data_IF_292710308696
#
_entry.id   IF_292710308696
#
_cell.length_a   1.000
_cell.length_b   1.000
_cell.length_c   1.000
_cell.angle_alpha   90.00
_cell.angle_beta   90.00
_cell.angle_gamma   90.00
#
_symmetry.space_group_name_H-M   'P 1'
#
loop_
_entity.id
_entity.type
_entity.pdbx_description
1 polymer ?
#
# COMPACT_ATOMS: atom_id res chain seq x y z
N UNK A 1 -18.56 -47.90 -25.03
CA UNK A 1 -18.83 -47.11 -23.80
C UNK A 1 -19.11 -46.18 -24.78
N UNK A 2 -20.40 -45.44 -24.48
CA UNK A 2 -21.23 -44.29 -24.85
C UNK A 2 -20.87 -42.79 -24.90
N UNK A 3 -21.10 -41.72 -25.81
CA UNK A 3 -20.42 -40.80 -25.52
C UNK A 3 -21.99 -39.94 -24.91
N UNK A 4 -21.74 -39.15 -23.86
CA UNK A 4 -22.50 -38.26 -23.20
C UNK A 4 -23.07 -36.97 -24.19
N UNK A 5 -24.38 -36.53 -24.27
CA UNK A 5 -24.51 -35.61 -24.74
C UNK A 5 -24.95 -34.35 -24.04
N UNK A 6 -24.96 -33.19 -24.24
CA UNK A 6 -25.52 -31.77 -24.47
C UNK A 6 -26.69 -31.75 -23.64
N UNK A 7 -26.63 -30.91 -22.70
CA UNK A 7 -28.58 -30.52 -22.76
C UNK A 7 -28.51 -29.31 -21.87
N UNK A 8 -28.78 -28.40 -22.59
CA UNK A 8 -29.87 -27.40 -22.69
C UNK A 8 -30.16 -27.05 -21.70
N UNK A 9 -30.26 -26.23 -20.55
CA UNK A 9 -31.33 -25.57 -19.83
C UNK A 9 -32.22 -24.27 -20.22
N UNK A 10 -33.17 -24.77 -20.59
CA UNK A 10 -34.12 -23.72 -21.12
C UNK A 10 -34.83 -22.41 -19.83
N UNK A 11 -34.44 -21.09 -19.78
CA UNK A 11 -34.71 -19.93 -18.83
C UNK A 11 -36.27 -20.44 -18.97
N UNK A 12 -36.86 -20.17 -17.96
CA UNK A 12 -38.50 -19.86 -17.85
C UNK A 12 -38.51 -18.17 -17.70
N UNK A 13 -39.22 -17.55 -18.82
CA UNK A 13 -39.54 -16.24 -18.41
C UNK A 13 -40.75 -16.76 -18.16
N UNK A 14 -41.52 -15.86 -16.75
CA UNK A 14 -42.80 -15.78 -16.58
C UNK A 14 -43.52 -14.81 -16.84
N UNK A 15 -44.41 -14.57 -17.03
CA UNK A 15 -45.81 -14.02 -18.13
C UNK A 15 -45.85 -12.80 -17.18
N UNK A 16 -45.75 -11.66 -16.80
CA UNK A 16 -46.68 -10.61 -16.51
C UNK A 16 -47.57 -9.94 -17.08
N UNK A 17 -49.05 -9.82 -16.66
CA UNK A 17 -50.14 -9.53 -17.76
C UNK A 17 -50.25 -8.17 -17.54
N UNK A 18 -50.01 -6.93 -18.67
CA UNK A 18 -50.71 -6.22 -18.08
C UNK A 18 -51.62 -5.90 -18.79
N UNK A 19 -52.09 -5.32 -16.40
CA UNK A 19 -53.34 -4.27 -17.16
C UNK A 19 -52.88 -2.88 -17.05
N UNK A 20 -54.21 -2.03 -18.24
CA UNK A 20 -54.49 -1.67 -17.92
C UNK A 20 -55.16 -0.28 -17.78
N UNK A 21 -54.56 0.56 -16.78
CA UNK A 21 -54.42 1.70 -15.97
C UNK A 21 -54.77 2.95 -17.10
N UNK A 22 -56.38 3.13 -17.80
CA UNK A 22 -56.24 4.96 -17.96
C UNK A 22 -56.38 5.56 -16.62
N UNK A 23 -55.49 6.36 -16.50
CA UNK A 23 -56.76 8.09 -15.78
C UNK A 23 -55.37 8.98 -16.00
N UNK A 24 -55.46 9.96 -16.55
CA UNK A 24 -55.67 11.20 -16.31
C UNK A 24 -54.06 11.91 -15.28
N UNK A 25 -53.06 12.34 -15.68
CA UNK A 25 -52.31 13.07 -15.31
C UNK A 25 -52.41 14.68 -14.91
N UNK A 26 -52.28 14.88 -13.61
CA UNK A 26 -52.86 16.49 -13.41
C UNK A 26 -51.13 16.87 -13.57
N UNK A 27 -51.83 18.43 -14.30
CA UNK A 27 -50.54 19.45 -15.18
C UNK A 27 -49.70 19.59 -13.63
N UNK A 28 -48.27 18.99 -13.91
CA UNK A 28 -46.79 19.41 -13.07
C UNK A 28 -46.42 20.56 -13.70
N UNK A 29 -47.06 21.63 -13.20
CA UNK A 29 -46.09 22.71 -13.88
C UNK A 29 -44.83 22.55 -13.33
N UNK A 30 -43.74 23.04 -14.87
CA UNK A 30 -42.37 22.56 -14.66
C UNK A 30 -42.06 23.86 -14.09
N UNK A 31 -41.28 23.57 -13.11
CA UNK A 31 -40.18 24.82 -12.94
C UNK A 31 -39.26 25.21 -13.58
N UNK A 32 -39.14 26.47 -14.30
CA UNK A 32 -38.48 26.78 -14.86
C UNK A 32 -36.97 27.50 -14.55
N UNK A 33 -36.14 26.53 -13.89
CA UNK A 33 -34.94 26.75 -13.52
C UNK A 33 -34.07 25.83 -14.52
N UNK A 34 -33.90 25.68 -15.50
CA UNK A 34 -33.09 25.04 -16.59
C UNK A 34 -32.65 25.60 -17.05
N UNK A 35 -32.31 26.84 -17.13
CA UNK A 35 -31.51 28.10 -18.47
C UNK A 35 -30.15 28.15 -17.83
N UNK A 36 -29.99 29.10 -16.55
CA UNK A 36 -28.81 29.29 -15.88
C UNK A 36 -27.72 28.18 -15.44
N UNK A 37 -28.31 27.14 -15.60
CA UNK A 37 -26.84 25.85 -15.01
C UNK A 37 -26.21 25.81 -16.97
N UNK A 38 -26.80 25.90 -17.55
CA UNK A 38 -26.36 25.48 -19.01
C UNK A 38 -24.82 26.50 -19.46
N UNK A 39 -24.91 27.85 -18.55
CA UNK A 39 -24.30 28.72 -19.80
C UNK A 39 -23.27 28.70 -18.93
N UNK A 40 -22.74 28.30 -17.79
CA UNK A 40 -22.14 28.19 -16.99
C UNK A 40 -20.82 26.94 -17.21
N UNK A 41 -21.30 26.26 -18.47
CA UNK A 41 -20.32 25.18 -18.66
C UNK A 41 -19.11 25.09 -19.49
N UNK A 42 -19.34 26.71 -20.16
CA UNK A 42 -18.42 26.84 -20.76
C UNK A 42 -16.93 27.26 -21.00
N UNK A 43 -17.11 28.31 -19.67
CA UNK A 43 -16.51 28.92 -19.02
C UNK A 43 -15.49 27.70 -18.32
N UNK A 44 -15.89 26.74 -17.65
CA UNK A 44 -14.94 25.66 -16.90
C UNK A 44 -13.81 24.47 -17.73
N UNK A 45 -14.03 24.96 -18.92
CA UNK A 45 -13.98 24.02 -20.31
C UNK A 45 -12.27 24.75 -20.58
N UNK A 46 -12.34 26.20 -20.82
CA UNK A 46 -11.17 27.30 -21.05
C UNK A 46 -10.18 27.62 -19.87
N UNK A 47 -10.51 26.99 -18.99
CA UNK A 47 -9.18 27.09 -17.54
C UNK A 47 -8.28 26.04 -17.47
N UNK A 48 -8.62 24.87 -17.74
CA UNK A 48 -7.45 23.92 -18.05
C UNK A 48 -6.78 24.01 -19.57
N UNK A 49 -5.27 25.16 -18.83
CA UNK A 49 -4.75 25.44 -19.91
C UNK A 49 -4.01 24.76 -20.56
N UNK A 50 -3.17 24.73 -21.43
CA UNK A 50 -2.14 23.57 -22.19
C UNK A 50 -1.02 23.13 -21.59
N UNK A 51 -0.35 23.62 -20.55
CA UNK A 51 0.03 23.97 -19.83
C UNK A 51 -0.03 22.58 -18.38
N UNK A 52 -1.52 22.20 -18.35
CA UNK A 52 -2.12 21.17 -17.33
C UNK A 52 -1.89 19.74 -18.23
N UNK A 53 -2.13 19.95 -19.23
CA UNK A 53 -2.16 18.75 -20.23
C UNK A 53 -0.47 18.53 -20.40
N UNK A 54 0.15 19.36 -20.40
CA UNK A 54 1.81 18.99 -20.59
C UNK A 54 2.89 18.55 -19.49
N UNK A 55 1.75 18.78 -18.31
CA UNK A 55 2.64 18.36 -17.59
C UNK A 55 3.15 16.62 -17.33
N UNK A 56 4.25 16.47 -16.53
CA UNK A 56 5.01 15.23 -16.70
C UNK A 56 4.11 14.18 -15.51
N UNK A 57 3.78 13.20 -16.31
CA UNK A 57 2.85 11.74 -15.56
C UNK A 57 3.89 11.08 -14.97
N UNK A 58 4.04 11.55 -13.41
CA UNK A 58 4.43 10.79 -12.67
C UNK A 58 3.42 10.22 -11.71
N UNK A 59 3.58 9.31 -10.55
CA UNK A 59 2.20 8.69 -9.93
C UNK A 59 2.84 8.43 -8.93
N UNK A 60 2.44 7.89 -7.80
CA UNK A 60 2.63 7.49 -6.96
C UNK A 60 1.94 5.95 -6.80
N UNK A 61 2.52 4.61 -6.57
CA UNK A 61 2.36 3.03 -5.80
C UNK A 61 3.04 2.97 -4.50
N UNK A 62 2.27 2.48 -3.95
CA UNK A 62 2.31 2.27 -2.70
C UNK A 62 2.21 0.15 -2.50
N UNK A 63 3.02 -0.31 -1.82
CA UNK A 63 2.96 -1.79 -1.69
C UNK A 63 2.85 -1.61 -0.49
N UNK A 64 1.48 -2.05 0.27
CA UNK A 64 1.86 -1.94 2.08
C UNK A 64 0.95 -2.84 2.56
N UNK A 65 1.75 -3.62 3.84
CA UNK A 65 1.26 -5.41 4.22
C UNK A 65 1.90 -5.76 5.37
N UNK A 66 1.85 -6.75 6.05
CA UNK A 66 2.71 -7.03 7.06
C UNK A 66 3.28 -7.78 7.06
N UNK A 67 4.47 -8.41 7.54
CA UNK A 67 5.61 -8.81 7.22
C UNK A 67 5.30 -9.94 6.58
N UNK A 68 6.16 -10.63 5.98
CA UNK A 68 6.20 -12.11 5.08
C UNK A 68 5.02 -12.23 3.52
N UNK A 69 4.18 -11.22 3.30
CA UNK A 69 3.77 -10.87 2.30
C UNK A 69 4.04 -11.05 0.89
N UNK A 70 5.41 -11.24 1.12
CA UNK A 70 6.48 -10.59 -0.48
C UNK A 70 6.29 -9.22 -1.07
N UNK A 71 5.98 -7.89 -0.16
CA UNK A 71 6.57 -6.68 -0.24
C UNK A 71 7.59 -6.33 -1.37
N UNK A 72 8.58 -6.60 -0.66
CA UNK A 72 9.88 -6.37 -1.54
C UNK A 72 9.83 -6.98 -2.75
N UNK A 73 9.69 -8.31 -3.09
CA UNK A 73 9.66 -9.30 -4.19
C UNK A 73 8.61 -8.47 -4.88
N UNK A 74 7.77 -7.88 -4.42
CA UNK A 74 6.64 -7.40 -5.68
C UNK A 74 6.91 -5.60 -5.90
N UNK A 75 7.36 -5.18 -5.06
CA UNK A 75 8.46 -3.53 -5.07
C UNK A 75 9.53 -3.99 -6.41
N UNK A 76 10.81 -5.65 -6.42
CA UNK A 76 11.53 -5.43 -6.89
C UNK A 76 11.01 -6.26 -8.55
N UNK A 77 10.25 -6.51 -8.40
CA UNK A 77 9.39 -7.13 -9.73
C UNK A 77 9.08 -5.54 -10.53
N UNK A 78 8.71 -4.81 -10.05
CA UNK A 78 8.01 -3.63 -10.73
C UNK A 78 9.06 -2.79 -11.08
N UNK A 79 10.35 -2.83 -10.57
CA UNK A 79 11.61 -1.55 -10.72
C UNK A 79 12.44 -2.93 -11.91
N UNK A 80 12.44 -3.61 -11.89
CA UNK A 80 13.17 -4.59 -13.01
C UNK A 80 11.77 -4.72 -14.24
N UNK A 81 10.87 -4.67 -14.20
CA UNK A 81 10.01 -4.01 -15.65
C UNK A 81 10.42 -2.86 -16.02
N UNK A 82 10.54 -1.97 -15.47
CA UNK A 82 11.23 -0.22 -15.66
C UNK A 82 12.62 -0.31 -16.10
N UNK A 83 13.33 -1.52 -15.70
CA UNK A 83 15.02 -1.43 -16.39
C UNK A 83 14.75 -2.23 -17.63
N UNK A 84 13.86 -2.94 -17.66
CA UNK A 84 13.30 -3.93 -18.87
C UNK A 84 12.81 -2.71 -19.94
N UNK A 85 11.98 -2.24 -19.33
CA UNK A 85 11.55 -0.71 -20.39
C UNK A 85 12.42 0.50 -20.45
N UNK A 86 14.12 0.33 -20.34
CA UNK A 86 14.97 0.86 -20.22
C UNK A 86 14.77 2.60 -19.85
N UNK A 87 13.96 2.05 -18.86
CA UNK A 87 13.78 3.46 -17.84
C UNK A 87 14.66 3.69 -16.64
N UNK A 88 15.56 4.77 -16.50
CA UNK A 88 16.49 5.10 -15.23
C UNK A 88 15.56 5.09 -14.14
N UNK A 89 16.29 3.71 -13.33
CA UNK A 89 15.45 3.48 -11.96
C UNK A 89 16.64 3.67 -10.59
N UNK A 90 16.67 4.17 -9.77
CA UNK A 90 17.16 4.34 -8.57
C UNK A 90 16.09 3.50 -7.18
N UNK A 91 16.80 2.58 -6.59
CA UNK A 91 16.11 2.71 -5.21
C UNK A 91 16.89 2.88 -4.01
N UNK A 92 16.06 3.21 -3.28
CA UNK A 92 16.72 3.28 -1.46
C UNK A 92 15.98 2.54 -0.48
N UNK A 93 16.91 2.56 0.42
CA UNK A 93 16.18 1.40 1.71
C UNK A 93 17.08 2.84 2.78
N UNK A 94 15.97 2.40 4.13
CA UNK A 94 16.68 3.13 5.39
C UNK A 94 17.66 2.21 5.86
N UNK A 95 18.76 3.29 6.23
CA UNK A 95 20.16 2.74 6.74
C UNK A 95 19.73 1.29 7.97
N UNK A 96 18.25 1.79 8.91
CA UNK A 96 17.64 1.38 10.21
C UNK A 96 17.60 -0.53 9.70
N UNK A 97 17.72 -0.48 7.99
CA UNK A 97 17.79 -1.74 7.84
C UNK A 97 18.83 -2.80 7.58
N UNK A 98 19.70 -3.16 8.64
CA UNK A 98 20.47 -3.77 8.74
C UNK A 98 20.47 -5.65 8.14
N UNK A 99 19.66 -5.91 8.18
CA UNK A 99 19.11 -7.53 7.71
C UNK A 99 20.06 -7.80 6.27
N UNK A 100 20.18 -7.22 5.75
CA UNK A 100 20.79 -7.78 4.01
C UNK A 100 21.58 -6.92 3.93
N UNK A 101 22.82 -7.05 2.85
CA UNK A 101 24.09 -6.67 2.54
C UNK A 101 23.74 -5.22 1.93
N UNK A 102 24.33 -4.11 2.70
CA UNK A 102 24.21 -2.49 2.76
C UNK A 102 23.72 -1.97 1.06
N UNK A 103 24.02 -2.15 -0.03
CA UNK A 103 23.72 -2.37 -1.09
C UNK A 103 23.15 -2.56 -1.73
N UNK A 104 22.48 -3.28 -1.31
CA UNK A 104 21.40 -4.22 -2.66
C UNK A 104 19.78 -4.47 -1.45
N UNK A 105 18.81 -3.88 -2.21
CA UNK A 105 17.46 -4.65 -1.66
C UNK A 105 17.54 -6.55 -2.33
N UNK A 106 17.12 -6.84 -1.29
CA UNK A 106 17.33 -8.65 -1.63
C UNK A 106 15.75 -9.01 -1.04
N UNK A 107 15.31 -9.73 -1.98
CA UNK A 107 13.54 -10.22 -1.38
C UNK A 107 14.31 -11.79 -0.99
N UNK A 108 12.98 -12.03 -0.40
CA UNK A 108 13.63 -13.69 0.23
C UNK A 108 14.22 -14.70 -1.18
N UNK A 109 13.13 -14.12 -2.00
CA UNK A 109 13.53 -15.40 -3.59
C UNK A 109 15.02 -15.03 -4.16
N UNK A 110 15.85 -14.46 -3.63
CA UNK A 110 17.28 -14.09 -3.87
C UNK A 110 17.01 -13.10 -5.24
N UNK A 111 16.10 -12.39 -5.18
CA UNK A 111 16.11 -11.62 -6.48
C UNK A 111 16.42 -9.82 -6.09
N UNK A 112 17.65 -9.26 -6.66
CA UNK A 112 18.46 -8.24 -6.03
C UNK A 112 18.60 -6.97 -6.98
N UNK A 113 18.63 -5.66 -6.52
CA UNK A 113 18.26 -4.28 -7.08
C UNK A 113 19.48 -3.35 -6.14
N UNK A 114 20.45 -3.07 -7.30
CA UNK A 114 21.44 -2.21 -6.61
C UNK A 114 20.48 -1.08 -5.68
N UNK A 115 20.80 -0.65 -4.35
CA UNK A 115 20.41 0.07 -3.45
C UNK A 115 20.99 1.43 -2.79
N UNK A 116 20.82 2.78 -2.94
CA UNK A 116 21.35 3.46 -1.95
C UNK A 116 20.71 3.49 -0.52
N UNK A 117 21.48 3.81 0.57
CA UNK A 117 21.21 3.95 2.11
C UNK A 117 20.63 5.09 2.51
N UNK A 118 19.61 5.84 2.71
CA UNK A 118 19.11 7.17 3.39
C UNK A 118 18.95 6.90 4.89
N UNK A 119 19.20 8.09 5.73
CA UNK A 119 18.62 7.99 7.23
C UNK A 119 17.20 8.70 7.11
N UNK A 120 16.84 9.45 6.44
CA UNK A 120 15.26 10.35 6.26
C UNK A 120 15.02 10.05 4.94
N UNK A 121 13.72 10.86 5.01
CA UNK A 121 13.35 10.68 3.43
C UNK A 121 13.95 11.58 2.97
N UNK A 122 14.19 13.20 2.97
CA UNK A 122 14.85 14.15 2.27
C UNK A 122 16.01 13.96 1.28
N UNK A 123 16.62 12.97 2.27
CA UNK A 123 17.94 12.80 1.56
C UNK A 123 18.35 11.22 0.09
N UNK A 124 16.78 10.93 0.04
CA UNK A 124 16.52 10.74 -1.01
C UNK A 124 16.32 11.50 -2.27
N UNK A 125 16.32 12.92 -1.90
CA UNK A 125 16.60 14.28 -3.07
C UNK A 125 17.64 14.59 -3.50
N UNK A 126 18.83 14.91 -2.26
CA UNK A 126 19.59 15.10 -2.75
C UNK A 126 20.84 14.33 -3.13
N UNK A 127 20.38 12.46 -3.13
CA UNK A 127 21.00 11.30 -3.91
C UNK A 127 20.64 11.22 -5.68
N UNK A 128 19.04 11.84 -5.18
CA UNK A 128 18.17 11.87 -6.87
C UNK A 128 18.96 12.15 -8.04
N UNK A 129 19.48 11.27 -9.05
CA UNK A 129 19.94 12.29 -10.55
C UNK A 129 18.77 12.47 -11.12
N UNK A 130 18.97 13.48 -11.57
CA UNK A 130 18.15 14.31 -12.63
C UNK A 130 17.27 13.23 -13.83
N UNK A 131 18.48 12.36 -14.32
CA UNK A 131 17.86 11.58 -15.12
C UNK A 131 16.91 10.22 -14.83
N UNK A 132 16.63 10.31 -13.34
CA UNK A 132 15.68 9.05 -12.72
C UNK A 132 14.39 9.28 -13.01
N UNK A 133 13.82 8.03 -13.35
CA UNK A 133 12.11 8.43 -14.39
C UNK A 133 11.24 7.65 -13.21
N UNK A 134 11.74 6.24 -12.36
CA UNK A 134 11.20 5.48 -11.49
C UNK A 134 12.33 5.52 -10.07
N UNK A 135 11.54 5.54 -9.16
CA UNK A 135 11.98 5.65 -7.62
C UNK A 135 11.57 4.21 -6.83
N UNK A 136 12.44 3.39 -6.63
CA UNK A 136 11.69 2.26 -5.86
C UNK A 136 12.50 2.91 -4.16
N UNK A 137 11.45 2.73 -3.15
CA UNK A 137 11.74 2.80 -1.90
C UNK A 137 10.91 1.67 -0.95
N UNK A 138 12.08 0.82 -0.32
CA UNK A 138 11.61 -0.29 0.01
C UNK A 138 12.02 0.16 1.94
N UNK A 139 10.93 -0.74 3.10
CA UNK A 139 10.77 -0.38 4.22
C UNK A 139 10.58 1.18 4.75
N UNK A 140 9.68 2.35 3.58
CA UNK A 140 9.22 3.49 3.66
C UNK A 140 8.84 3.78 5.20
N UNK A 141 8.24 2.65 5.96
CA UNK A 141 8.00 2.99 7.16
C UNK A 141 8.95 3.77 8.26
N UNK A 142 10.15 3.35 7.95
CA UNK A 142 10.90 3.73 8.13
C UNK A 142 11.93 5.19 8.04
N UNK A 143 11.47 6.20 7.25
CA UNK A 143 11.72 7.26 6.89
C UNK A 143 10.97 8.23 7.17
N UNK A 144 10.32 7.93 8.13
CA UNK A 144 9.74 9.61 8.88
C UNK A 144 8.61 10.11 8.17
N UNK A 145 7.76 11.16 8.71
CA UNK A 145 6.39 11.74 8.58
C UNK A 145 6.84 12.61 6.86
N UNK A 146 7.97 13.33 6.65
CA UNK A 146 8.24 13.82 5.30
C UNK A 146 8.29 12.90 4.05
N UNK A 147 8.63 11.43 4.81
CA UNK A 147 8.23 10.35 3.36
C UNK A 147 6.89 11.21 2.49
N UNK A 148 5.66 11.34 2.88
CA UNK A 148 4.94 11.58 1.88
C UNK A 148 5.06 12.73 1.04
N UNK A 149 5.58 13.70 1.66
CA UNK A 149 5.62 14.90 1.03
C UNK A 149 6.78 15.25 -0.14
N UNK A 150 7.85 13.69 0.43
CA UNK A 150 8.82 13.46 -0.65
C UNK A 150 8.43 13.16 -1.96
N UNK A 151 7.47 11.60 -1.75
CA UNK A 151 7.04 11.42 -2.82
C UNK A 151 5.73 12.09 -3.49
N UNK A 152 5.41 12.97 -2.90
CA UNK A 152 3.87 13.84 -3.72
C UNK A 152 4.99 14.45 -4.50
N UNK A 153 6.18 15.33 -4.15
CA UNK A 153 7.19 15.99 -5.04
C UNK A 153 7.51 15.27 -6.28
N UNK A 154 8.03 14.20 -6.00
CA UNK A 154 8.56 13.35 -6.93
C UNK A 154 7.61 13.30 -8.01
N UNK A 155 6.33 12.59 -7.62
CA UNK A 155 5.54 12.57 -8.75
C UNK A 155 4.67 13.64 -9.31
N UNK A 156 4.84 14.85 -8.73
CA UNK A 156 4.45 16.20 -9.04
C UNK A 156 5.80 16.67 -10.29
N UNK A 157 6.75 16.08 -10.29
CA UNK A 157 7.42 16.00 -10.81
C UNK A 157 7.92 15.44 -11.82
N UNK A 158 7.22 14.62 -12.12
CA UNK A 158 6.79 13.29 -13.53
C UNK A 158 6.91 12.10 -12.96
N UNK A 159 7.87 11.69 -11.59
CA UNK A 159 8.51 10.38 -11.75
C UNK A 159 7.29 9.42 -11.62
N UNK A 160 7.46 8.37 -11.93
CA UNK A 160 6.39 7.27 -11.01
C UNK A 160 7.43 6.77 -10.04
N UNK A 161 6.80 6.98 -8.64
CA UNK A 161 7.25 6.89 -7.39
C UNK A 161 6.73 4.87 -6.52
N UNK A 162 7.53 4.33 -5.83
CA UNK A 162 6.91 2.97 -5.91
C UNK A 162 7.89 2.20 -4.85
N UNK A 163 7.14 2.29 -3.49
CA UNK A 163 7.02 2.47 -1.93
C UNK A 163 6.94 1.03 -1.56
N UNK A 164 7.22 0.29 -0.58
CA UNK A 164 6.86 -0.55 -0.32
C UNK A 164 7.29 -0.37 1.37
N UNK A 165 6.63 -0.49 1.93
CA UNK A 165 6.20 -0.90 4.13
C UNK A 165 5.21 -1.46 4.18
N UNK A 166 5.64 -1.27 5.83
CA UNK A 166 4.47 -1.89 6.25
C UNK A 166 3.27 -1.15 6.34
N UNK A 167 2.03 -1.09 6.45
CA UNK A 167 0.86 -0.30 6.81
C UNK A 167 0.69 -0.52 8.76
N UNK A 168 0.40 -1.90 9.14
CA UNK A 168 0.20 -2.08 10.69
C UNK A 168 1.88 -2.26 11.23
N UNK A 169 1.65 -1.79 12.72
CA UNK A 169 3.17 -2.35 13.47
C UNK A 169 2.49 -4.02 14.35
N UNK A 170 3.26 -4.16 15.34
CA UNK A 170 3.17 -4.98 15.96
C UNK A 170 1.96 -5.56 16.37
N UNK A 171 1.48 -4.30 16.75
CA UNK A 171 -0.16 -4.33 17.70
C UNK A 171 -1.36 -4.25 16.88
N UNK A 172 -1.01 -3.99 15.53
CA UNK A 172 -1.97 -4.06 14.46
C UNK A 172 -2.54 -2.27 14.73
N UNK A 173 -1.59 -1.25 14.97
CA UNK A 173 -2.10 0.09 15.05
C UNK A 173 -1.32 0.79 13.33
N UNK A 174 -1.76 1.45 12.35
CA UNK A 174 -1.25 2.33 11.94
C UNK A 174 -0.08 2.50 11.63
N UNK A 175 1.06 2.09 10.82
CA UNK A 175 2.43 2.98 10.68
C UNK A 175 2.22 3.79 10.11
N UNK A 176 2.81 4.99 10.94
CA UNK A 176 2.98 6.71 10.57
C UNK A 176 4.20 6.40 9.96
N UNK A 177 4.57 7.09 8.27
CA UNK A 177 3.56 8.09 7.88
C UNK A 177 2.60 7.12 6.48
N UNK A 178 2.57 5.72 6.86
CA UNK A 178 2.08 4.69 5.27
C UNK A 178 0.79 5.22 5.07
N UNK A 179 0.08 5.54 6.49
CA UNK A 179 -1.72 5.86 6.56
C UNK A 179 -2.22 6.88 5.45
N UNK A 180 -1.18 8.26 5.39
CA UNK A 180 -1.34 9.16 4.58
C UNK A 180 -0.88 9.05 3.60
N UNK A 181 0.47 8.16 3.27
CA UNK A 181 0.64 7.83 1.96
C UNK A 181 -0.44 7.16 1.07
N UNK A 182 -0.62 5.93 1.52
CA UNK A 182 -1.97 5.28 1.12
C UNK A 182 -3.19 5.87 0.50
N UNK A 183 -3.80 7.27 1.05
CA UNK A 183 -4.40 8.17 0.68
C UNK A 183 -4.02 8.75 -0.28
N UNK A 184 -2.88 9.51 -0.29
CA UNK A 184 -2.05 10.06 -1.22
C UNK A 184 -1.88 9.42 -3.03
N UNK A 185 -1.67 8.06 -2.81
CA UNK A 185 -1.16 7.35 -3.54
C UNK A 185 -2.46 7.08 -4.75
N UNK A 186 -2.13 7.06 -6.19
CA UNK A 186 -3.02 6.47 -7.32
C UNK A 186 -3.06 5.03 -7.44
N UNK A 187 -1.93 4.16 -6.58
CA UNK A 187 -2.11 2.84 -7.23
C UNK A 187 -1.67 2.51 -5.74
N UNK A 188 -2.74 1.37 -4.78
CA UNK A 188 -2.19 1.12 -3.94
C UNK A 188 -2.63 -0.36 -4.06
N UNK A 189 -1.66 -1.83 -3.76
CA UNK A 189 -1.83 -2.94 -3.44
C UNK A 189 -1.30 -3.29 -2.10
N UNK A 190 -2.09 -4.09 -1.46
CA UNK A 190 -2.40 -4.92 -0.80
C UNK A 190 -1.74 -6.19 -0.02
N UNK A 191 -1.01 -6.67 -0.43
CA UNK A 191 -0.67 -8.12 -0.78
C UNK A 191 -0.51 -8.76 0.60
N UNK A 192 -1.15 -9.79 0.95
CA UNK A 192 -1.27 -10.66 2.04
C UNK A 192 -0.26 -12.20 2.24
N UNK A 193 0.51 -11.87 4.01
CA UNK A 193 0.75 -13.56 3.86
C UNK A 193 0.01 -14.65 4.16
N UNK A 194 0.31 -15.72 4.64
CA UNK A 194 -0.15 -16.89 5.21
C UNK A 194 -0.18 -16.95 6.50
N UNK A 195 -1.03 -17.15 7.28
CA UNK A 195 -1.61 -17.36 8.72
C UNK A 195 -0.84 -18.76 8.99
N UNK A 196 0.28 -18.30 9.69
CA UNK A 196 0.95 -19.41 10.17
C UNK A 196 0.20 -20.58 11.22
N UNK A 197 -0.87 -20.10 11.85
CA UNK A 197 -2.18 -20.96 12.93
C UNK A 197 -2.70 -21.60 11.40
N UNK A 198 -3.38 -21.11 10.81
CA UNK A 198 -5.02 -21.56 10.51
C UNK A 198 -4.87 -21.37 8.83
N UNK A 199 -3.99 -21.06 8.14
CA UNK A 199 -3.49 -20.79 6.72
C UNK A 199 -4.59 -19.69 6.17
N UNK A 200 -5.41 -18.90 6.61
CA UNK A 200 -6.00 -17.92 6.37
C UNK A 200 -5.06 -17.03 5.42
N UNK A 201 -5.85 -16.00 4.65
CA UNK A 201 -4.99 -14.66 4.80
C UNK A 201 -4.43 -13.83 5.75
N UNK A 202 -3.20 -13.37 5.63
CA UNK A 202 -2.62 -12.76 6.77
C UNK A 202 -2.39 -11.52 6.81
N UNK A 203 -2.88 -10.88 7.55
CA UNK A 203 -2.91 -9.02 7.42
C UNK A 203 -1.82 -8.80 8.56
N UNK A 204 -1.48 -9.46 9.82
CA UNK A 204 -0.90 -9.13 10.65
C UNK A 204 0.30 -9.74 11.09
N UNK A 205 1.34 -8.78 11.75
CA UNK A 205 3.01 -9.41 11.90
C UNK A 205 2.74 -9.63 13.23
N UNK A 206 2.32 -10.76 14.27
CA UNK A 206 2.19 -11.19 15.41
C UNK A 206 3.62 -11.51 15.96
N UNK A 207 3.89 -10.32 17.13
CA UNK A 207 5.25 -10.45 17.60
C UNK A 207 5.45 -11.72 18.31
N UNK A 208 6.41 -12.15 18.81
CA UNK A 208 6.68 -13.33 19.59
C UNK A 208 7.49 -13.39 20.87
N UNK A 209 7.75 -11.47 21.03
CA UNK A 209 8.68 -11.29 22.16
C UNK A 209 8.49 -10.19 22.95
N UNK A 210 8.17 -10.08 24.47
CA UNK A 210 8.09 -9.65 25.14
C UNK A 210 8.55 -7.94 25.17
N UNK A 211 9.50 -7.81 23.89
CA UNK A 211 10.41 -6.61 23.71
C UNK A 211 8.93 -5.08 23.36
N UNK A 212 8.90 -4.57 24.02
CA UNK A 212 8.16 -3.39 23.97
C UNK A 212 8.13 -2.23 22.63
N UNK A 213 9.40 -2.28 22.37
CA UNK A 213 9.99 -1.64 21.07
C UNK A 213 8.96 -1.76 19.95
N UNK A 214 8.77 -0.61 19.05
CA UNK A 214 8.23 -0.74 17.93
C UNK A 214 8.54 -1.20 17.07
N UNK A 215 9.44 -1.38 17.30
CA UNK A 215 10.70 -1.91 15.96
C UNK A 215 11.40 -2.62 16.43
N UNK A 216 11.77 -4.08 16.43
CA UNK A 216 12.93 -5.28 16.68
C UNK A 216 13.50 -5.65 15.30
N UNK A 217 14.76 -5.01 15.08
CA UNK A 217 15.34 -5.60 13.70
C UNK A 217 16.02 -6.82 13.73
N UNK A 218 15.94 -7.98 13.49
CA UNK A 218 16.70 -9.61 13.15
C UNK A 218 15.21 -10.40 13.05
N UNK A 219 15.64 -10.84 12.24
CA UNK A 219 13.69 -11.29 11.37
C UNK A 219 13.26 -12.69 12.22
N UNK A 220 14.38 -13.60 12.51
CA UNK A 220 14.39 -15.13 12.86
C UNK A 220 13.69 -15.55 13.69
N UNK A 221 12.57 -15.72 14.05
CA UNK A 221 11.81 -16.07 14.92
C UNK A 221 10.99 -15.42 15.91
N UNK A 222 11.19 -13.74 15.71
CA UNK A 222 10.63 -12.46 16.13
C UNK A 222 9.24 -12.74 16.00
N UNK A 223 9.00 -12.58 14.65
CA UNK A 223 7.42 -12.31 14.19
C UNK A 223 6.89 -13.43 13.40
N UNK A 224 5.50 -13.71 13.41
CA UNK A 224 5.04 -14.39 12.36
C UNK A 224 3.91 -14.12 11.82
N UNK A 225 3.23 -14.56 10.98
CA UNK A 225 2.20 -13.76 10.34
C UNK A 225 1.27 -14.31 10.36
N UNK A 226 -0.29 -14.20 10.91
CA UNK A 226 -1.24 -14.20 11.33
C UNK A 226 -2.53 -13.45 10.69
N UNK A 227 -3.81 -14.24 10.47
CA UNK A 227 -4.83 -13.70 10.46
C UNK A 227 -5.97 -13.02 11.73
N UNK A 228 -6.55 -12.15 11.20
CA UNK A 228 -7.59 -11.32 12.36
C UNK A 228 -7.89 -12.33 13.50
N UNK A 229 -8.33 -13.40 13.28
CA UNK A 229 -8.78 -14.34 13.79
C UNK A 229 -7.78 -14.85 15.08
N UNK A 230 -6.57 -15.02 14.33
CA UNK A 230 -5.55 -15.93 15.28
C UNK A 230 -4.24 -14.86 15.88
N UNK A 231 -4.82 -13.50 15.25
CA UNK A 231 -3.40 -12.02 15.91
C UNK A 231 -4.18 -11.55 17.30
N UNK A 232 -3.35 -11.54 18.20
CA UNK A 232 -3.17 -11.12 19.70
C UNK A 232 -1.90 -9.94 19.79
N UNK A 233 -2.89 -8.87 20.00
CA UNK A 233 -2.36 -7.32 19.91
C UNK A 233 -1.07 -7.54 20.96
N UNK A 234 -1.45 -8.28 22.53
CA UNK A 234 -0.25 -8.23 23.21
C UNK A 234 -0.73 -9.49 24.32
N UNK A 235 0.22 -10.49 23.28
CA UNK A 235 0.23 -12.06 23.24
C UNK A 235 0.69 -12.27 24.93
N UNK A 236 1.65 -11.06 25.67
CA UNK A 236 2.79 -11.22 26.84
C UNK A 236 1.90 -9.64 27.06
N UNK A 237 1.26 -9.33 28.55
CA UNK A 237 1.19 -8.35 29.01
C UNK A 237 2.11 -7.24 29.48
N UNK A 238 1.83 -6.25 29.23
CA UNK A 238 3.17 -5.18 29.37
C UNK A 238 3.42 -4.82 31.04
N UNK A 239 3.33 -6.06 31.72
CA UNK A 239 3.53 -6.09 33.46
C UNK A 239 3.70 -7.42 33.58
N UNK A 240 5.53 -7.91 33.79
CA UNK A 240 5.97 -8.95 34.20
C UNK A 240 8.08 -8.43 34.76
N UNK A 241 8.39 -7.45 33.66
CA UNK A 241 9.58 -7.21 33.26
C UNK A 241 10.52 -6.24 34.36
N UNK A 242 9.47 -5.92 35.12
CA UNK A 242 9.91 -4.84 35.87
C UNK A 242 10.88 -4.99 37.46
N UNK A 243 10.06 -5.98 38.00
CA UNK A 243 10.05 -6.87 39.13
C UNK A 243 11.48 -7.67 39.53
N UNK A 244 12.17 -7.93 38.16
CA UNK A 244 13.19 -9.28 38.47
C UNK A 244 14.58 -8.95 38.85
N UNK A 245 14.81 -7.13 38.63
CA UNK A 245 16.00 -6.84 38.06
C UNK A 245 15.92 -5.50 39.78
N UNK A 246 15.28 -5.66 40.35
CA UNK A 246 14.84 -4.91 41.55
C UNK A 246 15.06 -5.54 42.97
N UNK A 247 14.86 -7.17 42.93
CA UNK A 247 15.15 -7.99 43.11
C UNK A 247 16.53 -8.75 43.98
N UNK A 248 17.24 -8.41 42.86
CA UNK A 248 18.71 -9.29 43.53
C UNK A 248 19.86 -7.81 43.36
N UNK A 249 19.54 -6.68 43.64
CA UNK A 249 20.14 -5.66 44.11
C UNK A 249 19.81 -5.74 46.01
N UNK A 250 19.08 -6.16 46.40
CA UNK A 250 18.37 -6.24 47.67
C UNK A 250 18.43 -7.37 48.51
N UNK A 251 19.42 -7.77 48.29
CA UNK A 251 20.29 -9.05 49.22
C UNK A 251 21.62 -9.13 49.35
N UNK A 252 21.86 -7.86 49.73
CA UNK A 252 22.97 -7.86 50.78
C UNK A 252 23.15 -8.05 51.74
#
# INVERSE_FOLDING_TARGET
MSFGSWRQRRCRLSQWRLRRFSRRSPSLRRPRLAASFLEDSRSLQEVASADALARPRGWIEVIAGGMFSGKTEALITRLRRALIARQAVQAFKPRLDDRYEADFIVSHSQLRIKTQLVEQAEDILDCLSPATQVVGIDEGQFLGGELVDVCCRLADEGRRVIVAALDLDYRGEPFEPIPRLLAMAEYVTKPQAICVVCGDPANFSQRLTADERRVVVGADGLYEARCRRCFVPYPVPPSETVKSEAAKEAVT
#
